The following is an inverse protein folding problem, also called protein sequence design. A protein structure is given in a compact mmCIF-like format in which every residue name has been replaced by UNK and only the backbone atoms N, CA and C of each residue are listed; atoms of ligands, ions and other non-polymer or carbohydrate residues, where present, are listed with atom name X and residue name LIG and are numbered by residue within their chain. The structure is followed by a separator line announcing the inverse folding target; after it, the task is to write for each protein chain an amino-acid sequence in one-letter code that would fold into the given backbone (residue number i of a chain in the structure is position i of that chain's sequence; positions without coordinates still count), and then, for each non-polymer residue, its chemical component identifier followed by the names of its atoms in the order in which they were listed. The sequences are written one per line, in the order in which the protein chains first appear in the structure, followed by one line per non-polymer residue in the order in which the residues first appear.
data_IF_771026557546
#
_entry.id   IF_771026557546
#
_cell.length_a   1.000
_cell.length_b   1.000
_cell.length_c   1.000
_cell.angle_alpha   90.00
_cell.angle_beta   90.00
_cell.angle_gamma   90.00
#
_symmetry.space_group_name_H-M   'P 1'
#
loop_
_entity.id
_entity.type
_entity.pdbx_description
1 polymer ?
#
# COMPACT_ATOMS: atom_id res chain seq x y z
N UNK A 1 -28.12 -47.50 13.85
CA UNK A 1 -28.46 -45.74 13.53
C UNK A 1 -28.86 -45.93 11.84
N UNK A 2 -30.39 -46.32 11.59
CA UNK A 2 -30.12 -46.39 9.96
C UNK A 2 -30.23 -45.10 9.33
N UNK A 3 -29.14 -44.42 8.62
CA UNK A 3 -28.96 -43.49 7.52
C UNK A 3 -29.68 -44.06 6.93
N UNK A 4 -30.92 -42.23 6.81
CA UNK A 4 -31.79 -42.47 5.63
C UNK A 4 -30.95 -41.56 4.42
N UNK A 5 -31.08 -42.51 3.66
CA UNK A 5 -30.55 -42.23 2.26
C UNK A 5 -30.99 -40.68 1.29
N UNK A 6 -32.22 -40.73 1.55
CA UNK A 6 -32.77 -39.44 0.81
C UNK A 6 -32.23 -37.90 1.70
N UNK A 7 -32.17 -38.38 2.96
CA UNK A 7 -31.59 -37.09 3.69
C UNK A 7 -29.97 -36.92 3.44
N UNK A 8 -29.10 -38.42 3.09
CA UNK A 8 -28.40 -37.79 3.17
C UNK A 8 -27.95 -37.14 1.39
N UNK A 9 -28.58 -38.06 0.76
CA UNK A 9 -28.37 -37.43 -0.40
C UNK A 9 -28.86 -35.58 -0.77
N UNK A 10 -29.71 -35.20 -0.07
CA UNK A 10 -30.10 -33.72 0.45
C UNK A 10 -29.34 -33.05 0.90
N UNK A 11 -28.58 -33.71 1.65
CA UNK A 11 -27.33 -32.91 2.49
C UNK A 11 -26.01 -32.29 2.13
N UNK A 12 -25.92 -34.10 1.12
CA UNK A 12 -24.60 -33.46 -0.06
C UNK A 12 -25.11 -32.53 -1.48
N UNK A 13 -25.87 -32.87 -1.71
CA UNK A 13 -26.73 -31.61 -2.47
C UNK A 13 -26.31 -30.02 -1.72
N UNK A 14 -26.98 -29.95 -0.78
CA UNK A 14 -26.54 -28.64 -0.18
C UNK A 14 -24.97 -28.29 0.43
N UNK A 15 -24.49 -29.36 0.80
CA UNK A 15 -22.80 -29.34 0.66
C UNK A 15 -22.15 -28.54 -0.36
N UNK A 16 -22.67 -29.26 -1.56
CA UNK A 16 -22.59 -28.96 -3.03
C UNK A 16 -22.68 -27.60 -3.38
N UNK A 17 -23.60 -26.95 -3.15
CA UNK A 17 -24.27 -25.78 -3.65
C UNK A 17 -23.61 -24.97 -3.01
N UNK A 18 -23.23 -24.61 -1.78
CA UNK A 18 -22.47 -24.36 -0.68
C UNK A 18 -21.08 -23.98 -1.39
N UNK A 19 -20.66 -24.84 -1.29
CA UNK A 19 -18.93 -25.13 -2.05
C UNK A 19 -19.39 -24.14 -3.54
N UNK A 20 -20.05 -24.39 -4.14
CA UNK A 20 -20.41 -23.56 -5.92
C UNK A 20 -20.59 -21.88 -5.45
N UNK A 21 -20.92 -21.22 -4.36
CA UNK A 21 -21.42 -20.23 -3.66
C UNK A 21 -20.11 -19.65 -2.82
N UNK A 22 -19.45 -20.53 -2.36
CA UNK A 22 -18.17 -20.11 -1.69
C UNK A 22 -16.56 -19.77 -2.66
N UNK A 23 -17.10 -20.41 -3.86
CA UNK A 23 -15.95 -20.42 -4.65
C UNK A 23 -16.60 -18.91 -6.22
N UNK A 24 -17.91 -19.04 -5.84
CA UNK A 24 -18.18 -17.57 -6.76
C UNK A 24 -17.74 -16.38 -5.96
N UNK A 25 -18.51 -16.45 -4.61
CA UNK A 25 -18.08 -15.41 -4.05
C UNK A 25 -16.15 -15.12 -3.51
N UNK A 26 -15.27 -16.09 -3.62
CA UNK A 26 -14.34 -16.27 -3.65
C UNK A 26 -13.52 -15.08 -4.52
N UNK A 27 -14.29 -15.86 -5.76
CA UNK A 27 -13.45 -15.72 -6.85
C UNK A 27 -13.59 -13.81 -7.47
N UNK A 28 -15.30 -13.37 -6.76
CA UNK A 28 -15.54 -12.10 -7.05
C UNK A 28 -14.69 -11.45 -5.63
N UNK A 29 -14.56 -11.47 -4.95
CA UNK A 29 -13.87 -11.00 -3.57
C UNK A 29 -12.65 -10.64 -4.28
N UNK A 30 -11.65 -11.57 -4.68
CA UNK A 30 -10.23 -11.75 -5.04
C UNK A 30 -10.11 -10.76 -6.26
N UNK A 31 -10.74 -10.97 -7.71
CA UNK A 31 -10.76 -10.48 -8.86
C UNK A 31 -11.25 -9.19 -8.68
N UNK A 32 -11.78 -8.67 -8.04
CA UNK A 32 -12.99 -7.09 -8.06
C UNK A 32 -11.94 -5.88 -7.67
N UNK A 33 -11.17 -6.30 -6.89
CA UNK A 33 -9.81 -4.99 -6.55
C UNK A 33 -9.36 -5.13 -7.74
N UNK A 34 -8.94 -6.25 -8.12
CA UNK A 34 -8.01 -6.60 -9.25
C UNK A 34 -8.11 -5.78 -10.77
N UNK A 35 -9.47 -6.19 -10.77
CA UNK A 35 -10.44 -5.49 -11.89
C UNK A 35 -10.37 -3.97 -12.35
N UNK A 36 -10.58 -3.81 -11.02
CA UNK A 36 -10.89 -2.01 -10.94
C UNK A 36 -9.70 -1.10 -10.88
N UNK A 37 -8.35 -2.07 -10.66
CA UNK A 37 -6.76 -1.49 -10.98
C UNK A 37 -6.82 -1.65 -11.91
N UNK A 38 -6.46 -2.91 -12.51
CA UNK A 38 -6.41 -3.02 -14.27
C UNK A 38 -7.41 -1.66 -14.65
N UNK A 39 -8.68 -1.50 -14.88
CA UNK A 39 -9.46 -0.34 -15.55
C UNK A 39 -9.10 0.74 -15.30
N UNK A 40 -8.52 1.41 -14.27
CA UNK A 40 -7.80 2.71 -13.91
C UNK A 40 -6.61 2.78 -14.69
N UNK A 41 -6.05 1.57 -14.63
CA UNK A 41 -4.65 1.80 -15.72
C UNK A 41 -4.84 1.93 -16.92
N UNK A 42 -6.17 1.26 -17.95
CA UNK A 42 -6.07 1.47 -18.88
C UNK A 42 -6.62 2.91 -19.33
N UNK A 43 -7.85 3.49 -18.56
CA UNK A 43 -8.15 4.88 -18.68
C UNK A 43 -7.13 5.82 -18.74
N UNK A 44 -5.98 5.17 -17.71
CA UNK A 44 -4.95 6.46 -17.75
C UNK A 44 -4.36 6.38 -18.87
N UNK A 45 -4.18 5.10 -19.12
CA UNK A 45 -3.50 4.95 -21.03
C UNK A 45 -3.82 5.41 -22.38
N UNK A 46 -5.15 5.47 -21.87
CA UNK A 46 -6.07 5.74 -23.19
C UNK A 46 -6.17 7.33 -22.67
N UNK A 47 -6.06 8.06 -21.79
CA UNK A 47 -6.21 9.28 -21.55
C UNK A 47 -5.00 10.37 -22.62
N UNK A 48 -3.95 9.40 -22.14
CA UNK A 48 -2.42 9.82 -22.15
C UNK A 48 -2.28 9.77 -24.38
N UNK A 49 -2.75 8.68 -24.70
CA UNK A 49 -2.73 8.50 -25.88
C UNK A 49 -3.68 9.10 -26.70
N UNK A 50 -4.99 9.88 -26.38
CA UNK A 50 -6.18 10.68 -26.35
C UNK A 50 -5.55 11.74 -26.86
N UNK A 51 -4.62 12.64 -25.34
CA UNK A 51 -3.16 13.68 -25.58
C UNK A 51 -2.57 13.36 -26.90
N UNK A 52 -1.23 12.49 -26.66
CA UNK A 52 -0.77 12.82 -27.60
C UNK A 52 -0.56 11.57 -28.36
N UNK A 53 -1.44 12.00 -29.99
CA UNK A 53 -1.85 10.58 -30.95
C UNK A 53 -0.58 9.87 -31.66
N UNK A 54 0.54 10.42 -31.52
CA UNK A 54 1.86 9.88 -31.98
C UNK A 54 2.74 9.39 -31.23
N UNK A 55 2.00 9.03 -29.83
CA UNK A 55 2.82 8.41 -28.90
C UNK A 55 3.22 7.12 -29.24
N UNK A 56 4.61 6.53 -29.10
CA UNK A 56 5.09 5.18 -29.40
C UNK A 56 5.74 4.64 -28.10
N UNK A 57 5.81 3.69 -27.93
CA UNK A 57 6.28 2.59 -26.97
C UNK A 57 5.42 2.78 -25.71
N UNK A 58 4.38 3.94 -25.65
CA UNK A 58 3.85 3.52 -24.42
C UNK A 58 3.67 1.87 -23.35
N UNK A 59 4.46 2.52 -22.36
CA UNK A 59 4.42 1.37 -20.99
C UNK A 59 4.29 1.88 -19.80
N UNK A 60 3.72 1.20 -18.87
CA UNK A 60 3.67 1.37 -17.36
C UNK A 60 4.99 0.56 -16.53
N UNK A 61 5.66 1.15 -16.00
CA UNK A 61 6.66 0.77 -14.74
C UNK A 61 6.18 1.35 -13.37
N UNK A 62 6.00 0.11 -12.91
CA UNK A 62 5.88 0.58 -11.25
C UNK A 62 6.78 -0.88 -10.12
N UNK A 63 7.27 0.21 -9.49
CA UNK A 63 8.38 -0.57 -8.95
C UNK A 63 8.09 -0.80 -6.78
N UNK A 64 7.94 -1.79 -6.86
CA UNK A 64 6.91 -2.24 -5.42
C UNK A 64 8.34 -2.37 -4.51
N UNK A 65 8.89 -1.77 -3.54
CA UNK A 65 9.76 -1.78 -2.29
C UNK A 65 9.50 -2.45 -1.54
N UNK A 66 9.62 -3.61 -1.11
CA UNK A 66 9.05 -4.08 0.18
C UNK A 66 10.51 -4.12 1.26
N UNK A 67 9.79 -2.75 1.77
CA UNK A 67 10.51 -2.68 3.50
C UNK A 67 10.21 -2.52 4.67
N UNK A 68 11.13 -3.16 5.49
CA UNK A 68 10.66 -3.62 7.04
C UNK A 68 11.08 -2.47 7.94
N UNK A 69 10.37 -2.14 8.79
CA UNK A 69 11.35 -1.73 9.99
C UNK A 69 11.25 -2.22 11.00
N UNK A 70 12.12 -2.26 11.88
CA UNK A 70 12.45 -2.60 13.04
C UNK A 70 13.43 -2.09 14.19
N UNK A 71 13.39 -2.46 15.29
CA UNK A 71 14.37 -1.23 16.40
C UNK A 71 14.52 -2.75 17.14
N UNK A 72 16.26 -2.45 17.50
CA UNK A 72 16.69 -2.69 18.90
C UNK A 72 17.01 -2.28 19.69
N UNK A 73 17.50 -2.84 20.54
CA UNK A 73 18.23 -1.54 21.55
C UNK A 73 18.31 -0.15 21.61
N UNK A 74 19.36 -0.04 20.43
CA UNK A 74 19.75 1.55 20.61
C UNK A 74 19.13 1.69 18.82
N UNK A 75 19.06 1.28 18.11
CA UNK A 75 18.80 1.78 16.71
C UNK A 75 17.49 1.21 15.80
N UNK A 76 17.22 2.27 15.30
CA UNK A 76 16.09 1.61 14.10
C UNK A 76 16.74 1.37 13.07
N UNK A 77 16.13 -0.12 12.28
CA UNK A 77 16.61 -0.87 11.50
C UNK A 77 15.48 -0.91 9.82
N UNK A 78 16.33 -0.74 9.39
CA UNK A 78 15.53 -1.06 7.73
C UNK A 78 16.16 -2.43 7.27
N UNK A 79 15.24 -3.26 6.59
CA UNK A 79 15.37 -4.08 6.18
C UNK A 79 14.74 -4.11 5.26
N UNK A 80 15.51 -4.86 3.82
CA UNK A 80 14.98 -5.14 1.99
C UNK A 80 14.21 -6.92 2.52
N UNK A 81 13.43 -7.22 1.68
CA UNK A 81 12.37 -8.11 1.32
C UNK A 81 12.84 -9.76 2.15
N UNK A 82 14.53 -10.00 2.13
CA UNK A 82 15.17 -10.99 2.34
C UNK A 82 15.56 -10.98 3.52
N UNK A 83 15.06 -9.88 4.25
CA UNK A 83 15.55 -9.56 5.74
C UNK A 83 16.69 -9.14 6.05
N UNK A 84 17.53 -8.93 5.07
CA UNK A 84 18.87 -8.08 5.28
C UNK A 84 18.46 -6.91 5.78
N UNK A 85 19.55 -6.30 6.75
CA UNK A 85 19.58 -4.52 7.21
C UNK A 85 20.28 -4.39 5.64
N UNK A 86 19.44 -2.83 5.14
CA UNK A 86 20.05 -2.24 4.32
C UNK A 86 20.53 -0.88 5.18
N UNK A 87 20.33 -0.16 6.25
CA UNK A 87 20.42 0.86 7.28
C UNK A 87 20.32 0.62 8.64
N UNK A 88 20.72 1.42 9.50
CA UNK A 88 20.32 1.69 10.63
C UNK A 88 20.45 3.44 11.00
N UNK A 89 19.80 3.58 12.26
CA UNK A 89 19.81 5.30 12.61
C UNK A 89 19.93 4.85 14.21
N UNK A 90 20.33 5.49 15.00
CA UNK A 90 20.31 5.68 16.14
C UNK A 90 19.05 6.05 17.30
N UNK A 91 18.45 5.93 17.88
CA UNK A 91 16.93 6.01 18.42
C UNK A 91 17.09 7.90 18.77
N UNK A 92 18.20 8.06 19.31
CA UNK A 92 18.23 9.60 19.60
C UNK A 92 18.22 10.75 18.38
N UNK A 93 18.45 10.57 17.27
CA UNK A 93 18.12 10.88 16.25
C UNK A 93 16.84 11.38 15.86
N UNK A 94 15.52 10.16 16.38
CA UNK A 94 14.76 10.64 15.84
C UNK A 94 13.72 11.95 16.11
N UNK A 95 13.24 12.58 14.80
CA UNK A 95 12.82 13.92 14.80
C UNK A 95 11.53 14.35 14.51
N UNK A 96 10.47 13.18 15.72
CA UNK A 96 9.34 12.96 15.22
C UNK A 96 8.24 14.41 15.33
N UNK A 97 8.42 14.91 16.58
CA UNK A 97 7.97 16.10 16.73
C UNK A 97 8.07 17.36 15.93
N UNK A 98 9.48 17.41 15.42
CA UNK A 98 9.41 18.47 14.40
C UNK A 98 8.95 18.33 12.65
N UNK A 99 9.11 16.94 13.07
CA UNK A 99 8.00 16.57 11.56
C UNK A 99 6.76 16.97 11.65
N UNK A 100 6.24 16.70 12.89
CA UNK A 100 4.82 17.11 12.96
C UNK A 100 4.48 18.35 12.68
N UNK A 101 5.28 19.43 13.51
CA UNK A 101 5.20 20.49 13.13
C UNK A 101 5.61 21.69 12.08
N UNK A 102 6.66 20.91 11.40
CA UNK A 102 7.20 21.24 9.90
C UNK A 102 5.53 21.17 8.70
N UNK A 103 5.13 20.01 9.25
CA UNK A 103 4.39 19.63 8.17
C UNK A 103 3.15 20.25 8.01
N UNK A 104 2.33 20.37 9.78
CA UNK A 104 1.17 21.24 10.23
C UNK A 104 1.72 22.66 9.33
N UNK A 105 2.82 23.03 9.63
CA UNK A 105 3.44 24.72 9.30
C UNK A 105 3.26 24.68 7.82
N UNK A 106 3.87 23.87 7.00
CA UNK A 106 4.53 23.94 5.60
C UNK A 106 3.19 23.43 4.57
N UNK A 107 2.35 22.11 4.93
CA UNK A 107 1.04 22.08 3.98
C UNK A 107 -0.37 22.64 4.79
N UNK A 108 -0.49 22.95 6.21
CA UNK A 108 -1.41 23.31 6.71
C UNK A 108 -2.42 22.02 7.01
N UNK A 109 -1.83 21.04 6.80
CA UNK A 109 -1.99 19.75 7.42
C UNK A 109 -2.97 19.82 8.94
N UNK A 110 -3.79 18.58 9.09
CA UNK A 110 -4.04 18.40 9.89
C UNK A 110 -4.40 17.11 10.61
N UNK A 111 -4.50 16.61 11.63
CA UNK A 111 -4.51 14.92 12.33
C UNK A 111 -2.86 14.19 11.95
N UNK A 112 -1.99 14.59 11.90
CA UNK A 112 -0.62 14.28 11.96
C UNK A 112 -0.20 13.02 12.41
N UNK A 113 -0.27 12.29 11.83
CA UNK A 113 0.39 10.47 12.02
C UNK A 113 1.88 10.19 11.48
N UNK A 114 2.56 10.60 12.48
CA UNK A 114 4.26 10.13 11.81
C UNK A 114 4.43 8.65 12.11
N UNK A 115 4.90 8.02 11.20
CA UNK A 115 5.82 6.58 11.54
C UNK A 115 7.05 6.46 10.52
N UNK A 116 7.85 5.77 10.72
CA UNK A 116 9.31 5.39 9.66
C UNK A 116 8.47 4.55 8.53
N UNK A 117 9.80 4.72 7.73
CA UNK A 117 9.43 3.74 6.44
C UNK A 117 10.41 4.11 5.22
N UNK A 118 10.65 3.65 4.18
CA UNK A 118 11.66 4.02 3.43
C UNK A 118 11.37 4.29 2.17
N UNK A 119 11.67 5.64 1.56
CA UNK A 119 11.42 6.37 0.64
C UNK A 119 12.76 6.31 -1.03
N UNK A 120 12.39 5.18 -1.29
CA UNK A 120 13.22 4.29 -2.22
C UNK A 120 14.69 4.35 -2.22
N UNK A 121 15.65 5.14 -1.63
CA UNK A 121 16.91 4.78 -1.55
C UNK A 121 17.44 5.35 -0.07
N UNK A 122 16.23 6.07 0.59
CA UNK A 122 16.96 6.12 2.18
C UNK A 122 15.60 6.35 2.59
N UNK A 123 16.01 5.98 4.40
CA UNK A 123 15.02 6.23 5.36
C UNK A 123 14.37 7.60 5.52
N UNK A 124 12.57 7.22 5.59
CA UNK A 124 11.77 8.15 5.49
C UNK A 124 11.05 8.57 6.76
N UNK A 125 10.57 9.66 6.59
CA UNK A 125 9.19 9.68 7.81
C UNK A 125 8.15 9.55 7.03
N UNK A 126 7.10 8.82 7.18
CA UNK A 126 5.99 8.44 6.68
C UNK A 126 4.88 9.32 7.27
N UNK A 127 4.13 10.73 6.72
CA UNK A 127 3.13 10.98 7.44
C UNK A 127 1.68 10.98 6.77
N UNK A 128 1.35 10.42 7.71
CA UNK A 128 -0.71 10.33 7.26
C UNK A 128 -0.98 11.17 7.91
N UNK A 129 -1.58 12.21 6.74
CA UNK A 129 -2.89 13.68 7.44
C UNK A 129 -3.84 13.73 6.45
N UNK A 130 -4.36 15.04 6.99
CA UNK A 130 -5.79 15.16 6.25
C UNK A 130 -5.55 16.07 4.97
N UNK A 131 -4.27 16.21 4.45
CA UNK A 131 -4.33 16.65 2.86
C UNK A 131 -3.68 15.42 2.05
N UNK A 132 -3.07 14.55 2.95
CA UNK A 132 -2.96 13.19 2.25
C UNK A 132 -1.59 12.81 2.83
N UNK A 133 -0.89 11.54 2.08
CA UNK A 133 0.26 10.79 2.44
C UNK A 133 1.98 11.63 1.99
N UNK A 134 2.63 12.20 2.92
CA UNK A 134 3.82 13.18 2.99
C UNK A 134 5.01 12.21 3.16
N UNK A 135 5.91 11.89 2.29
CA UNK A 135 7.47 11.21 3.01
C UNK A 135 8.28 12.30 3.10
N UNK A 136 9.11 12.49 4.12
CA UNK A 136 10.08 12.95 4.55
C UNK A 136 11.31 12.59 4.77
N UNK A 137 12.59 12.93 4.00
CA UNK A 137 13.90 12.43 4.42
C UNK A 137 14.31 12.60 5.56
N UNK A 138 15.08 11.33 6.19
CA UNK A 138 14.95 11.37 7.88
C UNK A 138 15.62 11.99 8.35
N UNK A 139 17.02 12.28 7.44
CA UNK A 139 17.90 13.07 7.93
C UNK A 139 17.88 14.50 7.77
N UNK A 140 17.15 15.06 6.64
CA UNK A 140 17.34 16.74 6.61
C UNK A 140 15.98 17.44 5.99
N UNK A 141 14.70 16.37 6.25
CA UNK A 141 12.98 16.49 5.80
C UNK A 141 12.87 16.92 4.50
N UNK A 142 13.66 17.41 4.15
CA UNK A 142 13.33 17.43 2.42
C UNK A 142 11.97 16.43 1.89
N UNK A 143 11.15 17.16 1.17
CA UNK A 143 10.01 16.33 0.54
C UNK A 143 10.44 14.98 -0.48
N UNK A 144 10.58 13.48 0.05
CA UNK A 144 10.40 12.57 -1.02
C UNK A 144 9.53 12.67 -2.10
N UNK A 145 8.36 12.35 -1.16
CA UNK A 145 7.14 12.24 -2.11
C UNK A 145 6.04 12.82 -1.51
N UNK A 146 4.92 13.13 -1.88
CA UNK A 146 3.37 13.62 -1.83
C UNK A 146 2.60 12.86 -2.63
N UNK A 147 1.90 12.39 -2.10
CA UNK A 147 0.31 11.93 -2.27
C UNK A 147 -0.72 12.96 -1.86
N UNK A 148 -1.58 13.57 -2.89
CA UNK A 148 -2.19 14.40 -2.03
C UNK A 148 -3.50 13.32 -2.10
N UNK A 149 -4.49 13.64 -1.07
CA UNK A 149 -5.65 12.89 -0.79
C UNK A 149 -6.68 13.49 -1.38
N UNK A 150 -6.98 12.13 -2.86
CA UNK A 150 -8.04 12.28 -3.98
C UNK A 150 -7.43 12.22 -5.10
N UNK A 151 -6.14 12.36 -4.92
CA UNK A 151 -5.73 12.34 -6.20
C UNK A 151 -5.02 10.51 -6.73
N UNK A 152 -5.53 9.73 -5.93
CA UNK A 152 -5.19 7.88 -5.69
C UNK A 152 -6.04 7.05 -6.46
#
# INVERSE_FOLDING_TARGET
MKINGKSLAVSVGLIAVLLVVLLVESSIFISGPSRKYEEKIAEQMAAIQGTYKEIKNLHRDAFYYITYVGEDADNYVWFNDAGKAIVSRKKDTIQMDIVKQEVEKRYGAKDVQVALGYGYDNPVYVVNCSVGQILLDYDNLHEVYYLKKGEA
#
